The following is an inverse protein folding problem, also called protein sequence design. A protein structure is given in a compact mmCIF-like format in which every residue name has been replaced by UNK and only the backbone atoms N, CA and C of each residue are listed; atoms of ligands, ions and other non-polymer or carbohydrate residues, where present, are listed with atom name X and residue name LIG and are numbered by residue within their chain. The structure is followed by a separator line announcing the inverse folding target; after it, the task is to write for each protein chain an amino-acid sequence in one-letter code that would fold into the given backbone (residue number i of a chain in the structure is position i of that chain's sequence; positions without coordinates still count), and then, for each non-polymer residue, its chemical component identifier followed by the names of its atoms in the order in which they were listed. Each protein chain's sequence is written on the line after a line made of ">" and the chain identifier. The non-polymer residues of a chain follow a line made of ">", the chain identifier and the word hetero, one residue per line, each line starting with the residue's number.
data_IF_799389529451
#
_entry.id   IF_799389529451
#
_cell.length_a   1.000
_cell.length_b   1.000
_cell.length_c   1.000
_cell.angle_alpha   90.00
_cell.angle_beta   90.00
_cell.angle_gamma   90.00
#
_symmetry.space_group_name_H-M   'P 1'
#
loop_
_entity.id
_entity.type
_entity.pdbx_description
1 polymer ?
#
# COMPACT_ATOMS: atom_id res chain seq x y z
N UNK A 1 -25.99 10.12 4.62
CA UNK A 1 -24.74 10.11 4.63
C UNK A 1 -23.92 8.82 5.31
N UNK A 2 -23.21 7.98 4.73
CA UNK A 2 -22.87 6.88 4.87
C UNK A 2 -22.08 6.85 6.46
N UNK A 3 -22.68 6.06 7.57
CA UNK A 3 -21.82 5.76 8.69
C UNK A 3 -19.98 5.74 8.81
N UNK A 4 -19.59 6.12 9.03
CA UNK A 4 -18.07 6.05 9.93
C UNK A 4 -17.78 4.43 10.34
N UNK A 5 -17.37 3.68 9.80
CA UNK A 5 -17.67 2.33 10.44
C UNK A 5 -15.87 2.05 11.46
N UNK A 6 -14.75 3.03 11.13
CA UNK A 6 -13.68 3.11 12.02
C UNK A 6 -14.01 4.05 13.41
N UNK A 7 -15.32 4.71 13.55
CA UNK A 7 -15.18 5.55 14.68
C UNK A 7 -17.18 5.18 15.48
N UNK A 8 -16.38 5.01 16.69
CA UNK A 8 -17.46 4.31 17.37
C UNK A 8 -18.84 5.14 17.32
N UNK A 9 -19.67 5.20 17.92
CA UNK A 9 -21.19 6.43 18.16
C UNK A 9 -20.52 7.29 19.04
N UNK A 10 -19.81 7.59 19.84
CA UNK A 10 -18.82 8.29 21.34
C UNK A 10 -17.81 9.00 20.16
N UNK A 11 -17.27 8.99 18.95
CA UNK A 11 -16.29 9.43 17.92
C UNK A 11 -15.08 8.77 18.05
N UNK A 12 -14.97 7.77 18.77
CA UNK A 12 -13.64 7.60 19.23
C UNK A 12 -13.36 6.17 18.19
N UNK A 13 -11.98 6.38 17.71
CA UNK A 13 -11.46 5.03 17.06
C UNK A 13 -11.55 3.94 17.08
N UNK A 14 -11.86 2.58 16.71
CA UNK A 14 -11.96 1.68 16.44
C UNK A 14 -11.37 0.54 15.30
N UNK A 15 -11.51 -0.69 16.03
CA UNK A 15 -11.12 -1.44 14.77
C UNK A 15 -12.33 -2.63 14.80
N UNK A 16 -12.94 -2.18 13.81
CA UNK A 16 -14.28 -3.31 13.13
C UNK A 16 -14.20 -4.84 13.22
N UNK A 17 -15.32 -5.46 13.95
CA UNK A 17 -15.21 -6.79 14.22
C UNK A 17 -15.48 -7.04 13.14
N UNK A 18 -14.68 -8.50 11.76
CA UNK A 18 -15.16 -8.62 10.87
C UNK A 18 -15.60 -9.97 11.03
N UNK A 19 -15.36 -10.48 12.15
CA UNK A 19 -15.53 -12.17 12.39
C UNK A 19 -16.44 -12.17 11.73
N UNK A 20 -17.74 -12.14 11.34
CA UNK A 20 -19.22 -12.64 10.91
C UNK A 20 -19.24 -12.89 9.85
N UNK A 21 -18.30 -11.52 9.05
CA UNK A 21 -18.07 -11.65 7.49
C UNK A 21 -17.65 -12.96 6.24
N UNK A 22 -18.44 -13.27 5.61
CA UNK A 22 -17.84 -14.62 5.15
C UNK A 22 -16.53 -14.41 4.24
N UNK A 23 -15.58 -15.34 4.07
CA UNK A 23 -14.26 -15.07 3.32
C UNK A 23 -14.57 -15.68 2.43
N UNK A 24 -14.18 -14.38 1.21
CA UNK A 24 -13.65 -14.61 -0.22
C UNK A 24 -12.73 -14.16 -0.33
N UNK A 25 -12.29 -14.68 -1.74
CA UNK A 25 -11.51 -13.75 -2.70
C UNK A 25 -11.10 -12.21 -3.07
N UNK A 26 -10.38 -11.38 -2.46
CA UNK A 26 -10.34 -9.96 -2.51
C UNK A 26 -9.26 -9.55 -3.42
N UNK A 27 -9.46 -8.53 -4.33
CA UNK A 27 -8.18 -8.22 -5.19
C UNK A 27 -8.48 -6.58 -5.06
N UNK A 28 -7.47 -5.72 -4.88
CA UNK A 28 -7.17 -4.17 -5.32
C UNK A 28 -6.29 -3.48 -6.19
N UNK A 29 -6.23 -2.80 -6.86
CA UNK A 29 -5.62 -2.12 -7.58
C UNK A 29 -5.57 -0.88 -7.42
N UNK A 30 -4.10 -0.06 -6.94
CA UNK A 30 -3.77 0.82 -7.06
C UNK A 30 -2.89 1.54 -8.11
N UNK A 31 -2.46 2.67 -8.31
CA UNK A 31 -1.44 3.38 -9.04
C UNK A 31 -1.20 4.51 -8.28
N UNK A 32 0.21 5.25 -8.61
CA UNK A 32 0.43 6.39 -8.09
C UNK A 32 2.04 7.01 -9.43
N UNK A 33 2.07 8.24 -9.10
CA UNK A 33 3.22 8.92 -10.10
C UNK A 33 3.93 9.69 -9.20
N UNK A 34 5.28 9.98 -9.89
CA UNK A 34 6.07 10.54 -9.82
C UNK A 34 6.86 11.43 -10.26
N UNK A 35 6.49 13.07 -10.27
CA UNK A 35 6.66 13.90 -10.86
C UNK A 35 8.46 14.31 -10.86
N UNK A 36 9.25 14.26 -11.94
CA UNK A 36 10.55 14.87 -11.80
C UNK A 36 11.15 15.32 -13.16
N UNK A 37 12.41 15.90 -13.23
CA UNK A 37 12.57 16.80 -14.08
C UNK A 37 12.95 15.15 -15.19
N UNK A 38 12.96 15.87 -16.65
CA UNK A 38 13.42 14.74 -17.65
C UNK A 38 15.10 14.68 -17.61
N UNK A 39 15.42 15.25 -17.26
CA UNK A 39 17.30 14.46 -16.91
C UNK A 39 17.11 13.56 -15.79
N UNK A 40 16.47 13.36 -14.58
CA UNK A 40 16.16 12.79 -13.41
C UNK A 40 15.62 11.12 -14.13
N UNK A 41 14.37 11.61 -15.11
CA UNK A 41 14.21 10.34 -15.88
C UNK A 41 15.16 9.88 -16.58
N UNK A 42 15.92 10.71 -18.09
CA UNK A 42 17.11 10.16 -18.18
C UNK A 42 18.18 9.09 -17.72
N UNK A 43 18.62 9.56 -16.66
CA UNK A 43 19.55 9.12 -15.85
C UNK A 43 19.19 7.65 -15.24
N UNK A 44 17.73 7.28 -14.47
CA UNK A 44 17.03 6.56 -14.35
C UNK A 44 16.72 5.51 -15.63
N UNK A 45 16.60 5.71 -17.08
CA UNK A 45 16.21 5.11 -17.83
C UNK A 45 17.82 4.45 -18.44
N UNK A 46 18.86 5.07 -18.27
CA UNK A 46 20.33 4.84 -19.25
C UNK A 46 21.03 4.17 -17.65
N UNK A 47 20.22 3.69 -16.50
CA UNK A 47 20.62 3.15 -15.55
C UNK A 47 22.34 3.75 -14.80
N UNK A 48 22.60 5.68 -15.35
CA UNK A 48 23.44 5.70 -14.43
C UNK A 48 23.18 6.52 -13.11
N UNK A 49 22.66 6.31 -12.57
CA UNK A 49 21.98 6.48 -11.38
C UNK A 49 23.19 5.96 -10.21
N UNK A 50 23.83 7.14 -9.54
CA UNK A 50 24.83 6.33 -8.45
C UNK A 50 24.26 5.49 -7.82
N UNK A 51 23.19 4.88 -7.25
CA UNK A 51 22.67 4.42 -6.67
C UNK A 51 21.94 3.21 -7.02
N UNK A 52 21.89 3.07 -8.26
CA UNK A 52 21.49 1.73 -8.95
C UNK A 52 20.28 1.48 -9.52
N UNK A 53 20.03 0.41 -9.80
CA UNK A 53 18.60 0.28 -9.96
C UNK A 53 17.56 0.36 -9.34
N UNK A 54 17.17 2.37 -9.70
CA UNK A 54 15.92 2.38 -8.62
C UNK A 54 14.65 1.88 -8.90
N UNK A 55 14.24 1.39 -9.55
CA UNK A 55 12.75 0.33 -10.17
C UNK A 55 12.87 -0.49 -9.36
N UNK A 56 13.70 -1.66 -9.71
CA UNK A 56 13.93 -2.82 -8.73
C UNK A 56 14.04 -2.79 -7.39
N UNK A 57 14.85 -1.75 -6.57
CA UNK A 57 14.75 -0.86 -4.95
C UNK A 57 12.85 -0.44 -4.92
N UNK A 58 12.26 0.16 -6.15
CA UNK A 58 10.71 0.68 -5.49
C UNK A 58 10.17 -0.65 -5.53
N UNK A 59 10.09 -1.37 -6.57
CA UNK A 59 9.23 -2.79 -6.65
C UNK A 59 9.48 -3.57 -5.45
N UNK A 60 11.12 -3.88 -5.04
CA UNK A 60 10.97 -4.63 -3.75
C UNK A 60 10.28 -4.05 -2.26
N UNK A 61 10.41 -2.42 -2.22
CA UNK A 61 10.02 -1.52 -1.44
C UNK A 61 8.45 -1.53 -1.66
N UNK A 62 7.69 -1.51 -2.53
CA UNK A 62 6.13 -1.40 -2.60
C UNK A 62 5.67 -2.84 -2.23
N UNK A 63 6.63 -3.96 -2.45
CA UNK A 63 5.73 -5.57 -2.00
C UNK A 63 6.11 -5.24 -0.12
N UNK A 64 7.38 -4.94 -0.23
CA UNK A 64 7.20 -4.76 1.94
C UNK A 64 6.53 -3.87 2.11
N UNK A 65 6.11 -2.83 1.64
CA UNK A 65 4.84 -1.96 2.25
C UNK A 65 3.66 -2.74 2.36
N UNK A 66 3.10 -3.72 1.07
CA UNK A 66 2.11 -3.97 1.16
C UNK A 66 1.71 -4.93 2.27
N UNK A 67 2.91 -5.71 2.55
CA UNK A 67 2.80 -6.65 3.85
C UNK A 67 2.58 -6.00 5.37
N UNK A 68 2.95 -4.97 5.34
CA UNK A 68 3.23 -4.02 6.53
C UNK A 68 2.15 -3.09 6.93
N UNK A 69 1.84 -2.95 5.65
CA UNK A 69 0.01 -2.01 6.02
C UNK A 69 -0.33 -1.66 7.50
N UNK A 70 -0.84 -2.85 7.84
CA UNK A 70 -1.77 -2.90 9.26
C UNK A 70 -0.64 -2.63 10.30
N UNK A 71 0.61 -2.43 10.24
CA UNK A 71 1.88 -1.94 10.91
C UNK A 71 2.15 -0.25 11.20
N UNK A 72 1.32 0.07 9.76
CA UNK A 72 1.46 1.58 9.32
C UNK A 72 0.12 2.37 9.17
N UNK A 73 -1.02 1.18 8.91
CA UNK A 73 -2.48 2.14 9.23
C UNK A 73 -3.31 1.54 10.36
N UNK A 74 -3.30 2.39 11.30
CA UNK A 74 -3.62 2.26 12.89
C UNK A 74 -4.81 0.68 12.72
N UNK A 75 -5.77 1.50 12.49
CA UNK A 75 -7.20 0.26 12.09
C UNK A 75 -7.39 -0.49 11.55
N UNK A 76 -6.16 -1.34 10.54
CA UNK A 76 -6.14 -2.06 9.24
C UNK A 76 -6.08 -3.37 10.27
N UNK A 77 -7.01 -4.26 9.86
CA UNK A 77 -6.68 -5.86 10.15
C UNK A 77 -5.48 -5.92 9.52
N UNK A 78 -4.30 -6.85 10.25
CA UNK A 78 -3.36 -7.87 9.58
C UNK A 78 -4.45 -9.24 8.90
N UNK A 79 -3.60 -9.43 7.64
CA UNK A 79 -4.21 -9.76 6.17
C UNK A 79 -3.03 -10.70 5.99
N UNK A 80 -3.31 -12.09 5.64
CA UNK A 80 -1.97 -12.75 5.09
C UNK A 80 -2.10 -12.60 3.27
N UNK A 81 -1.62 -11.82 3.27
CA UNK A 81 -1.39 -11.86 1.72
C UNK A 81 -0.80 -12.50 0.37
N UNK A 82 -1.97 -13.34 0.00
CA UNK A 82 -1.40 -14.25 -1.11
C UNK A 82 -0.65 -13.63 -2.56
N UNK A 83 -0.97 -12.86 -2.84
CA UNK A 83 -0.13 -12.02 -3.99
C UNK A 83 0.27 -10.78 -3.94
N UNK A 84 1.09 -10.01 -4.15
CA UNK A 84 1.17 -8.39 -4.58
C UNK A 84 2.21 -8.18 -5.76
N UNK A 85 1.86 -7.94 -6.64
CA UNK A 85 2.31 -7.55 -7.86
C UNK A 85 2.44 -5.85 -8.50
N UNK A 86 3.88 -5.24 -8.94
CA UNK A 86 3.76 -4.10 -9.39
C UNK A 86 4.84 -4.14 -10.42
#
# INVERSE_FOLDING_TARGET
>A
MSQLTHINAAGEAHMVDVSAKAETVREARAEVFVDMQATTLAMIIDGSHHKGDVFATARIAGIQAAKRTWELIPLCHPLMLSKVEG
#
